data_IF_318889801444
#
_entry.id   IF_318889801444
#
_cell.length_a   1.000
_cell.length_b   1.000
_cell.length_c   1.000
_cell.angle_alpha   90.00
_cell.angle_beta   90.00
_cell.angle_gamma   90.00
#
_symmetry.space_group_name_H-M   'P 1'
#
loop_
_entity.id
_entity.type
_entity.pdbx_description
1 polymer ?
#
# COMPACT_ATOMS: atom_id res chain seq x y z
N UNK A 1 -28.90 -9.09 18.77
CA UNK A 1 -27.31 -8.23 18.68
C UNK A 1 -26.59 -9.10 17.49
N UNK A 2 -27.00 -8.21 16.38
CA UNK A 2 -26.24 -8.79 15.30
C UNK A 2 -24.32 -8.76 15.62
N UNK A 3 -24.29 -9.52 15.41
CA UNK A 3 -22.55 -9.80 15.24
C UNK A 3 -21.69 -8.67 14.09
N UNK A 4 -21.36 -7.62 14.87
CA UNK A 4 -21.06 -6.29 13.61
C UNK A 4 -19.71 -6.73 12.71
N UNK A 5 -19.56 -8.25 13.09
CA UNK A 5 -17.89 -8.83 11.88
C UNK A 5 -19.08 -9.40 11.04
N UNK A 6 -20.43 -9.76 10.84
CA UNK A 6 -21.36 -10.28 9.72
C UNK A 6 -21.31 -9.16 8.81
N UNK A 7 -21.82 -7.89 9.36
CA UNK A 7 -22.18 -6.91 8.78
C UNK A 7 -21.16 -6.46 7.49
N UNK A 8 -20.10 -5.78 7.75
CA UNK A 8 -18.79 -5.09 7.74
C UNK A 8 -18.30 -6.11 6.36
N UNK A 9 -19.09 -7.42 6.13
CA UNK A 9 -17.95 -8.17 5.48
C UNK A 9 -18.93 -8.54 4.03
N UNK A 10 -20.33 -8.43 4.02
CA UNK A 10 -21.26 -8.51 3.57
C UNK A 10 -21.77 -6.91 2.50
N UNK A 11 -20.57 -6.35 2.81
CA UNK A 11 -20.89 -5.09 1.74
C UNK A 11 -20.77 -5.40 0.22
N UNK A 12 -21.62 -4.40 -0.88
CA UNK A 12 -21.67 -4.45 -1.87
C UNK A 12 -20.18 -4.24 -2.36
N UNK A 13 -19.84 -4.64 -3.53
CA UNK A 13 -18.13 -4.21 -3.82
C UNK A 13 -18.21 -2.77 -4.01
N UNK A 14 -19.27 -1.99 -5.15
CA UNK A 14 -19.48 -1.36 -5.66
C UNK A 14 -19.28 0.15 -4.13
N UNK A 15 -19.79 -0.25 -3.17
CA UNK A 15 -19.51 0.49 -2.09
C UNK A 15 -18.37 0.65 -1.26
N UNK A 16 -18.06 -0.29 -1.35
CA UNK A 16 -16.37 -0.94 -0.68
C UNK A 16 -15.71 -0.02 -1.63
N UNK A 17 -15.38 0.69 -2.84
CA UNK A 17 -14.41 1.15 -3.53
C UNK A 17 -14.60 2.77 -3.18
N UNK A 18 -16.13 3.17 -3.14
CA UNK A 18 -16.85 4.34 -2.95
C UNK A 18 -15.86 4.45 -0.91
N UNK A 19 -15.72 3.61 0.00
CA UNK A 19 -15.50 4.15 1.18
C UNK A 19 -13.44 4.55 1.05
N UNK A 20 -13.19 3.12 0.14
CA UNK A 20 -11.83 3.17 -0.10
C UNK A 20 -10.74 4.51 -0.97
N UNK A 21 -11.97 5.29 -1.50
CA UNK A 21 -11.83 6.85 -1.69
C UNK A 21 -11.62 7.89 -0.96
N UNK A 22 -12.16 7.58 0.52
CA UNK A 22 -11.80 8.22 1.62
C UNK A 22 -10.69 7.90 2.89
N UNK A 23 -9.69 6.66 2.02
CA UNK A 23 -9.03 6.13 3.19
C UNK A 23 -7.53 6.97 2.47
N UNK A 24 -6.35 7.00 3.59
CA UNK A 24 -5.37 7.38 3.42
C UNK A 24 -4.40 5.75 2.61
N UNK A 25 -3.50 6.40 2.13
CA UNK A 25 -2.55 4.88 1.59
C UNK A 25 -2.32 4.00 2.75
N UNK A 26 -1.96 4.39 4.15
CA UNK A 26 -1.95 3.75 5.22
C UNK A 26 -2.86 2.89 5.82
N UNK A 27 -4.30 3.54 6.00
CA UNK A 27 -5.58 2.88 6.22
C UNK A 27 -5.66 1.77 4.95
N UNK A 28 -5.51 2.54 3.74
CA UNK A 28 -5.81 1.03 2.78
C UNK A 28 -5.28 -0.22 3.25
N UNK A 29 -3.70 0.19 3.45
CA UNK A 29 -3.09 -1.04 4.18
C UNK A 29 -3.31 -1.79 4.93
N UNK A 30 -3.89 -1.03 6.29
CA UNK A 30 -4.36 -1.26 7.21
C UNK A 30 -5.50 -2.19 7.01
N UNK A 31 -6.60 -1.80 6.35
CA UNK A 31 -7.49 -2.35 5.72
C UNK A 31 -7.50 -3.95 5.22
N UNK A 32 -6.68 -4.08 3.93
CA UNK A 32 -5.90 -5.22 3.81
C UNK A 32 -5.51 -6.10 4.54
N UNK A 33 -5.09 -6.22 5.55
CA UNK A 33 -5.06 -6.38 6.74
C UNK A 33 -5.76 -7.55 8.05
N UNK A 34 -6.93 -6.85 8.01
CA UNK A 34 -8.26 -6.91 8.56
C UNK A 34 -8.46 -8.50 7.83
N UNK A 35 -9.14 -8.62 7.23
CA UNK A 35 -9.59 -9.79 6.65
C UNK A 35 -9.03 -10.25 5.16
N UNK A 36 -9.37 -11.57 4.52
CA UNK A 36 -9.26 -12.17 3.45
C UNK A 36 -9.86 -11.33 2.38
N UNK A 37 -11.74 -11.09 2.23
CA UNK A 37 -12.38 -10.23 1.71
C UNK A 37 -11.53 -9.02 1.06
N UNK A 38 -10.91 -8.32 1.84
CA UNK A 38 -10.44 -7.13 1.74
C UNK A 38 -8.99 -7.21 1.11
N UNK A 39 -8.36 -7.71 1.46
CA UNK A 39 -7.18 -8.41 0.81
C UNK A 39 -7.40 -8.42 -0.44
N UNK A 40 -8.35 -9.35 -0.85
CA UNK A 40 -8.78 -9.67 -1.99
C UNK A 40 -8.89 -8.80 -2.87
N UNK A 41 -9.81 -7.68 -2.22
CA UNK A 41 -10.12 -6.19 -3.21
C UNK A 41 -8.74 -5.11 -3.19
N UNK A 42 -8.32 -5.22 -2.40
CA UNK A 42 -6.75 -4.22 -2.21
C UNK A 42 -5.73 -4.86 -2.32
N UNK A 43 -5.86 -5.98 -3.16
CA UNK A 43 -4.64 -6.86 -3.32
C UNK A 43 -4.85 -7.69 -4.50
N UNK A 44 -4.98 -7.35 -5.54
CA UNK A 44 -5.14 -7.81 -6.78
C UNK A 44 -4.50 -6.73 -8.02
N UNK A 45 -3.08 -7.34 -8.58
CA UNK A 45 -2.10 -7.10 -8.97
C UNK A 45 -2.56 -6.30 -10.51
N UNK A 46 -3.35 -7.44 -11.18
CA UNK A 46 -3.73 -7.51 -12.40
C UNK A 46 -5.29 -6.69 -12.53
N UNK A 47 -6.08 -6.52 -11.62
CA UNK A 47 -6.92 -5.57 -11.41
C UNK A 47 -6.86 -4.15 -11.71
N UNK A 48 -7.34 -3.48 -12.76
CA UNK A 48 -7.69 -2.28 -12.98
C UNK A 48 -8.18 -1.78 -11.99
N UNK A 49 -9.27 -1.66 -10.92
CA UNK A 49 -10.29 -1.36 -9.88
C UNK A 49 -9.20 -1.24 -9.04
N UNK A 50 -8.53 -1.85 -8.54
CA UNK A 50 -7.16 -2.26 -7.18
C UNK A 50 -6.20 -0.84 -7.30
N UNK A 51 -5.78 -1.11 -8.56
CA UNK A 51 -4.65 -0.10 -9.14
C UNK A 51 -5.47 1.56 -9.36
N UNK A 52 -6.74 1.82 -9.54
CA UNK A 52 -7.43 3.23 -9.50
C UNK A 52 -7.71 3.34 -7.80
N UNK A 53 -8.21 2.43 -7.39
CA UNK A 53 -7.93 2.70 -6.10
C UNK A 53 -7.12 3.20 -4.93
N UNK A 54 -5.84 2.78 -5.18
CA UNK A 54 -4.23 3.12 -4.79
C UNK A 54 -3.56 4.36 -5.46
N UNK A 55 -3.71 4.52 -6.66
CA UNK A 55 -3.62 5.65 -7.30
C UNK A 55 -4.44 7.38 -6.89
N UNK A 56 -5.71 6.58 -6.58
CA UNK A 56 -6.43 7.79 -6.29
C UNK A 56 -6.62 8.38 -4.70
N UNK A 57 -6.22 7.51 -4.06
CA UNK A 57 -5.67 6.93 -2.37
C UNK A 57 -4.85 7.96 -2.37
N UNK A 58 -3.46 7.90 -3.50
CA UNK A 58 -2.02 8.52 -3.32
C UNK A 58 -1.98 9.99 -4.10
N UNK A 59 -2.83 10.01 -4.78
CA UNK A 59 -2.89 11.53 -5.54
C UNK A 59 -3.65 12.39 -4.36
N UNK A 60 -4.53 12.09 -3.61
CA UNK A 60 -5.15 12.68 -2.92
C UNK A 60 -4.94 12.86 -1.33
N UNK A 61 -4.06 12.17 -0.98
CA UNK A 61 -3.09 12.04 0.31
C UNK A 61 -2.00 12.58 0.12
N UNK A 62 -1.01 12.38 -0.70
CA UNK A 62 0.16 12.62 -0.76
C UNK A 62 0.93 13.33 -2.13
N UNK A 63 0.07 14.97 -1.88
CA UNK A 63 0.03 15.67 -2.87
C UNK A 63 1.25 15.89 -3.26
N UNK A 64 2.30 15.97 -2.72
CA UNK A 64 3.48 16.12 -2.98
C UNK A 64 3.77 14.63 -4.32
N UNK A 65 3.57 14.07 -4.51
CA UNK A 65 4.10 12.60 -5.46
C UNK A 65 3.03 12.55 -5.87
N UNK A 66 3.22 13.26 -6.73
CA UNK A 66 2.54 13.39 -8.40
C UNK A 66 2.70 12.25 -9.51
N UNK A 67 3.96 12.05 -9.56
CA UNK A 67 4.79 11.48 -10.48
C UNK A 67 3.82 10.06 -10.68
N UNK A 68 3.52 9.09 -11.74
CA UNK A 68 3.23 8.07 -11.71
C UNK A 68 3.85 6.98 -11.08
N UNK A 69 4.11 5.81 -11.04
CA UNK A 69 5.03 4.17 -11.20
C UNK A 69 5.52 4.24 -12.39
N UNK A 70 6.74 4.16 -11.88
CA UNK A 70 7.63 3.40 -12.79
C UNK A 70 7.16 2.42 -13.85
N UNK A 71 7.74 2.27 -15.33
CA UNK A 71 7.05 0.83 -16.13
C UNK A 71 7.06 -0.06 -15.67
N UNK A 72 6.26 -0.63 -15.76
CA UNK A 72 5.76 -2.01 -14.61
C UNK A 72 5.89 -2.11 -13.35
N UNK A 73 5.80 -1.31 -13.22
CA UNK A 73 5.20 -1.65 -11.36
C UNK A 73 4.10 -0.80 -11.46
N UNK A 74 3.38 -1.68 -10.26
CA UNK A 74 2.16 -1.71 -10.08
C UNK A 74 1.51 -0.46 -8.67
N UNK A 75 0.84 0.46 -8.90
CA UNK A 75 0.28 1.39 -7.95
C UNK A 75 0.79 0.91 -6.82
N UNK A 76 -0.09 0.39 -6.24
CA UNK A 76 0.37 -0.70 -4.84
C UNK A 76 1.47 -0.58 -4.99
N UNK A 77 2.51 -1.19 -5.22
CA UNK A 77 3.94 -1.57 -4.90
C UNK A 77 4.34 -0.22 -4.70
N UNK A 78 4.35 0.75 -5.75
CA UNK A 78 4.74 2.50 -5.81
C UNK A 78 4.33 3.06 -4.39
N UNK A 79 3.10 2.90 -4.11
CA UNK A 79 2.39 3.46 -2.80
C UNK A 79 3.11 3.00 -1.71
N UNK A 80 3.08 1.82 -1.58
CA UNK A 80 4.35 0.76 -0.42
C UNK A 80 5.51 1.71 -0.45
N UNK A 81 6.23 1.34 -1.39
CA UNK A 81 7.37 2.21 -1.43
C UNK A 81 7.54 3.61 -0.82
N UNK A 82 6.32 4.73 -0.94
CA UNK A 82 6.25 5.85 -0.77
C UNK A 82 6.03 6.14 0.39
N UNK A 83 5.58 4.67 1.27
CA UNK A 83 4.94 4.78 2.68
C UNK A 83 6.27 5.53 3.79
N UNK A 84 7.25 6.34 3.82
CA UNK A 84 8.56 6.63 4.48
C UNK A 84 8.41 6.14 5.95
N UNK A 85 6.99 6.77 6.33
CA UNK A 85 6.72 6.89 7.85
C UNK A 85 6.75 5.20 8.54
N UNK A 86 6.61 4.20 7.63
CA UNK A 86 6.27 2.19 7.89
C UNK A 86 7.68 2.13 7.70
N UNK A 87 9.34 3.37 8.19
CA UNK A 87 10.37 2.61 8.04
C UNK A 87 10.90 1.31 6.95
N UNK A 88 11.84 0.64 7.48
CA UNK A 88 12.85 -0.36 6.34
C UNK A 88 11.73 -1.65 6.05
N UNK A 89 11.58 -1.32 4.82
CA UNK A 89 10.69 -2.73 4.58
C UNK A 89 10.95 -4.42 4.70
N UNK A 90 12.54 -4.47 5.40
CA UNK A 90 13.17 -5.43 5.72
C UNK A 90 13.35 -6.24 6.36
N UNK A 91 13.74 -4.96 7.68
CA UNK A 91 13.93 -4.83 8.93
C UNK A 91 12.83 -4.47 9.98
N UNK A 92 11.76 -3.71 9.34
CA UNK A 92 10.31 -3.30 10.36
C UNK A 92 10.83 -2.16 11.10
N UNK A 93 11.92 -1.57 11.23
CA UNK A 93 12.32 -0.57 11.85
C UNK A 93 11.78 0.70 11.51
N UNK A 94 10.83 1.31 12.54
CA UNK A 94 10.28 2.80 11.87
C UNK A 94 11.35 4.05 12.64
N UNK A 95 12.52 3.87 13.40
CA UNK A 95 13.33 5.02 13.23
C UNK A 95 14.55 5.21 12.81
N UNK A 96 14.32 4.09 11.61
CA UNK A 96 15.70 4.32 10.76
C UNK A 96 15.78 4.81 8.87
N UNK A 97 16.34 6.23 9.16
CA UNK A 97 16.28 6.65 8.14
C UNK A 97 16.16 5.65 6.66
N UNK A 98 15.42 5.82 5.81
CA UNK A 98 15.33 4.76 4.93
C UNK A 98 15.39 5.76 3.66
N UNK A 99 16.04 4.82 2.05
CA UNK A 99 16.05 5.43 0.95
C UNK A 99 14.83 4.01 0.27
N UNK A 100 14.52 4.94 -0.75
CA UNK A 100 13.94 3.86 -1.82
C UNK A 100 14.91 3.54 -3.03
N UNK A 101 14.88 2.39 -3.39
CA UNK A 101 16.39 2.14 -4.11
C UNK A 101 15.03 1.15 -4.96
N UNK A 102 14.83 2.56 -6.41
CA UNK A 102 14.00 2.19 -7.57
C UNK A 102 14.12 0.98 -8.29
N UNK A 103 15.39 0.79 -8.25
CA UNK A 103 15.70 -0.51 -9.57
C UNK A 103 15.68 -2.28 -9.08
N UNK A 104 15.32 -2.15 -7.79
CA UNK A 104 14.64 -3.21 -6.92
C UNK A 104 13.80 -3.20 -6.19
N UNK A 105 13.06 -2.18 -6.44
CA UNK A 105 11.86 -2.28 -5.49
C UNK A 105 11.55 -2.20 -4.10
N UNK A 106 12.04 -1.86 -3.23
CA UNK A 106 12.61 -1.60 -2.20
C UNK A 106 13.16 -0.23 -1.29
N UNK A 107 12.23 -0.08 -0.20
CA UNK A 107 12.51 0.81 0.55
C UNK A 107 13.24 0.25 1.99
N UNK A 108 15.14 0.71 2.45
CA UNK A 108 15.34 0.06 3.26
C UNK A 108 16.21 0.99 4.10
N UNK A 109 16.77 0.69 5.05
CA UNK A 109 17.97 1.48 5.99
C UNK A 109 19.36 1.03 5.41
N UNK A 110 20.12 1.33 5.46
CA UNK A 110 21.68 1.45 4.82
C UNK A 110 22.43 -0.12 5.41
N UNK A 111 22.20 -0.16 6.88
CA UNK A 111 22.22 -1.11 7.05
C UNK A 111 21.41 -2.48 6.70
N UNK A 112 20.10 -2.44 6.08
CA UNK A 112 19.87 -3.83 5.61
C UNK A 112 20.16 -3.67 4.30
N UNK A 113 20.51 -2.49 3.53
CA UNK A 113 20.90 -2.94 2.22
C UNK A 113 22.47 -3.32 2.01
N UNK A 114 23.32 -2.93 3.21
CA UNK A 114 24.91 -3.00 2.78
C UNK A 114 24.59 -5.09 3.20
N UNK A 115 23.95 -5.58 4.29
CA UNK A 115 23.51 -6.90 4.57
C UNK A 115 23.04 -7.64 3.40
N UNK A 116 22.48 -6.87 2.96
CA UNK A 116 21.36 -7.89 1.59
C UNK A 116 21.89 -8.09 -0.03
N UNK A 117 22.99 -6.20 -0.22
CA UNK A 117 23.83 -6.64 -1.41
C UNK A 117 24.82 -7.49 -1.14
N UNK A 118 24.25 -8.55 -2.22
CA UNK A 118 25.72 -9.53 -2.67
C UNK A 118 26.44 -8.51 -3.23
N UNK A 119 27.88 -8.36 -3.07
CA UNK A 119 28.74 -8.53 -3.64
C UNK A 119 29.00 -9.66 -4.54
#
# INVERSE_FOLDING_TARGET
MQDISVVITNFPPELFIEFCKLLSPDDLFRLSQVCRKFRNYLYAPNSSTTQQIWKNSRIKFMPEETMPPPEGMIEKTYVELLMINRGCQICNKRNKECKIYWGIEIRCCNDCLIKNSVM
#
